data_IF_861214145775
#
_entry.id   IF_861214145775
#
_cell.length_a   1.000
_cell.length_b   1.000
_cell.length_c   1.000
_cell.angle_alpha   90.00
_cell.angle_beta   90.00
_cell.angle_gamma   90.00
#
_symmetry.space_group_name_H-M   'P 1'
#
loop_
_entity.id
_entity.type
_entity.pdbx_description
1 polymer ?
#
# COMPACT_ATOMS: atom_id res chain seq x y z
N UNK A 1 -2.29 -20.51 -63.82
CA UNK A 1 -1.28 -20.83 -62.82
C UNK A 1 -1.08 -19.82 -62.20
N UNK A 2 -1.71 -19.00 -60.71
CA UNK A 2 -1.55 -19.12 -59.74
C UNK A 2 -0.38 -17.68 -58.80
N UNK A 3 -0.70 -17.26 -58.61
CA UNK A 3 -1.36 -16.67 -56.90
C UNK A 3 -1.56 -14.82 -56.88
N UNK A 4 -2.90 -14.36 -56.81
CA UNK A 4 -3.10 -13.80 -55.74
C UNK A 4 -2.64 -13.63 -54.53
N UNK A 5 -2.63 -12.50 -53.92
CA UNK A 5 -3.77 -11.25 -54.10
C UNK A 5 -2.68 -10.31 -52.59
N UNK A 6 -3.00 -9.03 -52.57
CA UNK A 6 -2.35 -8.22 -51.89
C UNK A 6 -3.07 -8.34 -50.27
N UNK A 7 -2.02 -8.49 -49.50
CA UNK A 7 -2.42 -8.42 -48.20
C UNK A 7 -0.55 -7.67 -47.53
N UNK A 8 -0.69 -6.33 -47.48
CA UNK A 8 0.46 -5.68 -46.62
C UNK A 8 -0.04 -6.09 -45.57
N UNK A 9 0.69 -6.38 -44.22
CA UNK A 9 0.76 -5.78 -42.94
C UNK A 9 -0.04 -6.62 -41.95
N UNK A 10 0.48 -8.08 -41.55
CA UNK A 10 -0.45 -8.09 -39.87
C UNK A 10 0.83 -8.16 -39.29
N UNK A 11 1.85 -7.48 -38.98
CA UNK A 11 2.50 -7.47 -37.00
C UNK A 11 1.68 -7.39 -36.32
N UNK A 12 0.87 -7.80 -36.32
CA UNK A 12 -0.39 -8.20 -34.94
C UNK A 12 0.34 -9.80 -34.44
N UNK A 13 1.95 -9.32 -34.22
CA UNK A 13 2.17 -10.15 -32.99
C UNK A 13 1.22 -9.18 -31.98
N UNK A 14 0.10 -9.81 -31.54
CA UNK A 14 -1.26 -9.42 -30.24
C UNK A 14 -0.21 -9.11 -29.37
N UNK A 15 0.34 -7.64 -29.42
CA UNK A 15 0.86 -7.29 -27.78
C UNK A 15 -0.48 -7.50 -26.74
N UNK A 16 0.14 -8.86 -26.47
CA UNK A 16 -0.67 -9.05 -25.12
C UNK A 16 -0.46 -8.64 -23.62
N UNK A 17 -0.30 -7.45 -23.85
CA UNK A 17 0.17 -6.61 -22.70
C UNK A 17 -0.80 -6.96 -21.96
N UNK A 18 -0.49 -7.60 -20.29
CA UNK A 18 -1.74 -7.45 -19.67
C UNK A 18 -2.20 -6.45 -18.86
N UNK A 19 -3.37 -6.22 -18.86
CA UNK A 19 -4.01 -4.51 -18.52
C UNK A 19 -5.43 -4.66 -17.45
N UNK A 20 -4.95 -6.20 -16.06
CA UNK A 20 -5.89 -6.46 -15.40
C UNK A 20 -5.20 -5.83 -14.07
N UNK A 21 -5.37 -5.17 -13.21
CA UNK A 21 -5.04 -4.78 -11.95
C UNK A 21 -5.23 -5.95 -11.09
N UNK A 22 -4.20 -5.60 -10.10
CA UNK A 22 -4.17 -6.92 -8.67
C UNK A 22 -5.67 -6.81 -8.09
N UNK A 23 -5.93 -7.38 -7.42
CA UNK A 23 -7.35 -7.18 -6.39
C UNK A 23 -6.93 -6.16 -4.91
N UNK A 24 -7.78 -5.55 -4.95
CA UNK A 24 -7.86 -4.46 -3.56
C UNK A 24 -7.13 -5.15 -2.69
N UNK A 25 -6.03 -4.58 -1.73
CA UNK A 25 -5.51 -5.05 -0.79
C UNK A 25 -6.32 -4.88 0.25
N UNK A 26 -6.51 -6.04 0.85
CA UNK A 26 -6.59 -5.73 2.04
C UNK A 26 -5.81 -5.14 3.44
N UNK A 27 -6.24 -4.44 4.32
CA UNK A 27 -4.80 -3.57 5.20
C UNK A 27 -5.36 -3.50 6.61
N UNK A 28 -4.58 -4.69 7.37
CA UNK A 28 -4.62 -4.41 9.18
C UNK A 28 -3.70 -3.69 9.83
N UNK A 29 -3.92 -2.44 10.54
CA UNK A 29 -3.10 -1.75 11.07
C UNK A 29 -2.67 -2.79 12.40
N UNK A 30 -1.10 -2.74 12.49
CA UNK A 30 -1.10 -3.90 13.68
C UNK A 30 -1.52 -2.59 14.84
N UNK A 31 -1.26 -3.46 16.28
CA UNK A 31 -1.95 -2.09 17.24
C UNK A 31 -0.68 -1.40 18.20
N UNK A 32 0.67 -1.80 17.23
CA UNK A 32 2.08 -0.24 17.55
C UNK A 32 1.90 0.46 16.32
N UNK A 33 0.89 0.55 15.53
CA UNK A 33 0.53 1.48 13.94
C UNK A 33 1.70 1.50 13.07
N UNK A 34 2.29 0.24 13.32
CA UNK A 34 3.76 0.50 12.72
C UNK A 34 3.99 -0.47 11.90
N UNK A 35 3.13 -1.07 11.57
CA UNK A 35 2.93 -2.14 11.08
C UNK A 35 1.56 -2.69 9.95
N UNK A 36 1.82 -3.05 8.63
CA UNK A 36 0.34 -3.10 7.76
C UNK A 36 0.34 -4.17 7.27
N UNK A 37 -0.45 -5.64 7.71
CA UNK A 37 -0.40 -6.68 7.12
C UNK A 37 -1.58 -6.90 6.36
N UNK A 38 -1.97 -7.59 5.31
CA UNK A 38 -2.90 -7.86 4.33
C UNK A 38 -2.63 -9.00 3.41
N UNK A 39 -3.65 -9.08 2.23
CA UNK A 39 -3.94 -9.96 1.28
C UNK A 39 -3.97 -8.90 0.00
N UNK A 40 -3.44 -9.21 -1.22
CA UNK A 40 -3.62 -9.21 -2.40
C UNK A 40 -2.94 -10.31 -3.36
N UNK A 41 -3.08 -9.72 -4.72
CA UNK A 41 -2.42 -10.51 -5.44
C UNK A 41 -0.96 -11.67 -5.03
N UNK A 42 -0.56 -12.52 -5.76
CA UNK A 42 0.26 -13.43 -5.17
C UNK A 42 1.68 -12.54 -6.43
N UNK A 43 2.86 -12.48 -5.44
CA UNK A 43 3.76 -11.75 -5.93
C UNK A 43 3.65 -10.50 -6.30
N UNK A 44 2.59 -9.69 -6.27
CA UNK A 44 2.53 -8.05 -6.43
C UNK A 44 3.21 -7.05 -5.51
N UNK A 45 4.08 -6.40 -5.93
CA UNK A 45 4.62 -4.93 -5.42
C UNK A 45 3.03 -4.23 -4.44
N UNK A 46 3.69 -3.94 -3.05
CA UNK A 46 2.84 -3.52 -2.43
C UNK A 46 3.35 -1.78 -2.54
N UNK A 47 2.53 -0.50 -2.86
CA UNK A 47 3.03 0.58 -2.46
C UNK A 47 1.97 1.11 -1.26
N UNK A 48 2.71 1.90 -0.52
CA UNK A 48 1.92 2.61 0.77
C UNK A 48 2.42 4.09 0.67
N UNK A 49 1.11 4.90 0.45
CA UNK A 49 1.32 6.47 0.07
C UNK A 49 1.26 7.19 1.06
N UNK A 50 1.28 8.32 1.63
CA UNK A 50 0.84 9.08 2.25
C UNK A 50 -0.29 10.34 2.08
N UNK A 51 -0.93 11.22 2.47
CA UNK A 51 -1.90 12.15 2.21
C UNK A 51 -1.77 12.84 0.77
N UNK A 52 -0.47 12.84 0.82
CA UNK A 52 0.06 14.23 -0.21
C UNK A 52 0.41 13.22 -1.35
N UNK A 53 0.43 11.36 -1.55
CA UNK A 53 0.91 10.95 -2.40
C UNK A 53 2.14 10.50 -2.29
N UNK A 54 3.05 10.60 -1.76
CA UNK A 54 4.41 10.13 -1.59
C UNK A 54 4.48 8.83 -0.88
N UNK A 55 5.35 8.05 -1.46
CA UNK A 55 5.43 6.67 -1.11
C UNK A 55 6.30 6.34 0.31
N UNK A 56 5.58 5.90 0.93
CA UNK A 56 6.35 6.26 2.78
C UNK A 56 7.17 4.60 2.78
N UNK A 57 6.19 3.87 2.16
CA UNK A 57 6.75 2.38 2.65
C UNK A 57 6.35 1.70 1.07
N UNK A 58 7.37 0.55 0.73
CA UNK A 58 6.85 -0.88 -0.07
C UNK A 58 7.67 -2.28 0.63
N UNK A 59 7.08 -2.92 0.18
CA UNK A 59 7.05 -4.52 0.42
C UNK A 59 6.40 -5.54 -1.01
N UNK A 60 6.69 -7.03 -1.15
CA UNK A 60 5.87 -7.45 -2.12
C UNK A 60 5.37 -8.45 -1.37
N UNK A 61 4.13 -8.92 -1.81
CA UNK A 61 3.15 -10.29 -1.53
C UNK A 61 4.06 -10.87 -1.71
N UNK A 62 3.63 -12.73 -0.77
CA UNK A 62 4.24 -13.64 -0.86
C UNK A 62 3.90 -14.52 -1.99
N UNK A 63 3.62 -15.90 -1.89
CA UNK A 63 3.68 -16.37 -3.48
C UNK A 63 2.06 -16.81 -2.91
N UNK A 64 1.14 -17.02 -1.92
CA UNK A 64 -0.03 -17.07 -1.83
C UNK A 64 -0.82 -15.54 -1.51
N UNK A 65 -0.17 -14.48 -2.05
CA UNK A 65 -0.37 -13.19 -1.46
C UNK A 65 -0.64 -12.38 -0.34
N UNK A 66 -0.11 -13.05 0.58
CA UNK A 66 0.11 -12.34 1.79
C UNK A 66 1.34 -11.40 1.85
N UNK A 67 1.12 -9.82 2.63
CA UNK A 67 2.01 -9.13 2.88
C UNK A 67 2.10 -8.85 4.58
N UNK A 68 3.62 -8.19 4.62
CA UNK A 68 3.37 -7.55 6.01
C UNK A 68 4.35 -6.26 5.59
N UNK A 69 4.22 -5.05 5.49
CA UNK A 69 4.98 -4.15 5.19
C UNK A 69 5.17 -3.51 6.81
N UNK A 70 6.32 -3.04 7.24
CA UNK A 70 6.58 -2.15 7.97
C UNK A 70 7.26 -0.48 7.89
N UNK A 71 6.18 0.83 8.46
CA UNK A 71 6.58 1.20 7.68
C UNK A 71 7.55 2.04 9.32
N UNK A 72 8.31 3.40 8.88
CA UNK A 72 9.21 4.09 9.14
C UNK A 72 8.88 4.60 10.83
N UNK A 73 8.12 5.59 10.49
CA UNK A 73 7.06 6.08 11.53
C UNK A 73 5.68 5.48 11.65
N UNK A 74 5.45 5.38 13.15
CA UNK A 74 4.05 4.58 13.34
C UNK A 74 2.83 5.87 12.97
N UNK A 75 1.66 5.52 12.74
CA UNK A 75 1.20 6.14 12.03
C UNK A 75 0.41 6.28 13.20
N UNK A 76 0.18 8.83 13.83
CA UNK A 76 -1.11 9.16 14.33
C UNK A 76 -1.33 8.71 14.45
N UNK A 77 -2.55 9.27 15.21
CA UNK A 77 -4.13 9.27 15.33
C UNK A 77 -4.62 10.90 14.36
N UNK A 78 -5.20 9.96 13.24
CA UNK A 78 -5.93 11.36 12.01
C UNK A 78 -5.18 10.62 10.71
N UNK A 79 -3.62 10.53 10.79
CA UNK A 79 -2.74 10.22 10.01
C UNK A 79 -3.90 9.61 8.80
N UNK A 80 -3.08 9.40 7.67
CA UNK A 80 -4.33 8.56 6.49
C UNK A 80 -2.86 8.03 6.10
N UNK A 81 -3.53 7.12 5.28
CA UNK A 81 -2.25 6.20 4.12
C UNK A 81 -3.03 5.16 3.57
N UNK A 82 -2.59 5.34 2.04
CA UNK A 82 -3.39 4.47 1.14
C UNK A 82 -2.52 3.27 0.69
N UNK A 83 -3.32 1.91 0.74
CA UNK A 83 -2.29 0.89 0.41
C UNK A 83 -2.65 0.06 -1.15
N UNK A 84 -1.90 0.03 -1.80
CA UNK A 84 -2.05 -0.34 -3.54
C UNK A 84 -1.10 -1.46 -3.70
N UNK A 85 -1.97 -2.35 -4.35
CA UNK A 85 -0.85 -3.52 -5.40
C UNK A 85 -0.27 -3.20 -6.22
N UNK A 86 0.78 -3.34 -7.14
CA UNK A 86 1.11 -2.96 -8.83
C UNK A 86 1.60 -5.01 -8.83
N UNK A 87 0.80 -4.90 -10.13
CA UNK A 87 1.84 -6.55 -10.50
C UNK A 87 2.74 -6.35 -11.36
N UNK A 88 3.59 -7.56 -12.09
CA UNK A 88 4.19 -7.40 -12.88
C UNK A 88 4.25 -6.97 -14.09
N UNK A 89 3.14 -6.32 -14.62
CA UNK A 89 2.90 -5.82 -15.93
C UNK A 89 2.96 -4.24 -15.64
N UNK A 90 2.49 -3.99 -14.25
CA UNK A 90 2.38 -2.56 -13.99
C UNK A 90 1.11 -1.94 -14.09
N UNK A 91 0.14 -2.65 -13.76
CA UNK A 91 -1.17 -2.60 -13.34
C UNK A 91 -1.43 -2.39 -11.89
N UNK A 92 -2.26 -1.18 -11.94
CA UNK A 92 -2.15 -0.88 -10.09
C UNK A 92 -3.73 -0.99 -9.74
N UNK A 93 -3.29 -1.81 -8.43
CA UNK A 93 -4.98 -1.77 -7.89
C UNK A 93 -5.80 -0.17 -7.51
N UNK A 94 -7.31 -0.48 -6.60
CA UNK A 94 -7.34 0.60 -6.08
C UNK A 94 -6.86 0.20 -5.11
N UNK A 95 -7.15 1.37 -3.81
CA UNK A 95 -6.31 1.34 -2.94
C UNK A 95 -7.12 1.25 -1.90
N UNK A 96 -6.86 0.89 -0.36
CA UNK A 96 -7.60 0.40 0.61
C UNK A 96 -7.01 1.70 1.81
N UNK A 97 -7.66 2.44 2.64
CA UNK A 97 -7.05 3.65 3.11
C UNK A 97 -6.94 3.10 4.66
N UNK A 98 -5.74 3.09 5.51
CA UNK A 98 -5.62 2.78 6.96
C UNK A 98 -5.78 4.67 7.25
N UNK A 99 -6.06 4.29 8.97
CA UNK A 99 -6.09 5.22 9.61
C UNK A 99 -5.28 5.01 11.13
N UNK A 100 -4.14 5.64 11.23
CA UNK A 100 -3.67 6.06 12.64
C UNK A 100 -3.80 5.71 13.57
N UNK A 101 -3.87 5.32 14.93
CA UNK A 101 -5.06 5.26 16.36
C UNK A 101 -4.39 5.43 17.47
N UNK A 102 -2.91 5.75 16.72
CA UNK A 102 -2.09 6.15 17.90
C UNK A 102 -2.11 7.23 18.42
N UNK A 103 -2.67 7.65 19.73
CA UNK A 103 -2.96 9.08 20.55
C UNK A 103 -1.10 9.40 20.82
N UNK A 104 -0.73 10.34 20.28
CA UNK A 104 0.51 10.98 20.61
C UNK A 104 0.97 11.89 21.88
N UNK A 105 -0.27 12.16 22.16
CA UNK A 105 -0.80 13.33 23.45
C UNK A 105 0.07 12.92 24.86
N UNK A 106 0.55 11.38 24.34
CA UNK A 106 0.69 10.88 26.12
C UNK A 106 1.69 12.07 26.89
N UNK A 107 2.31 12.81 26.45
CA UNK A 107 3.18 13.25 27.19
C UNK A 107 3.58 15.03 27.92
N UNK A 108 1.93 15.53 27.59
CA UNK A 108 1.86 16.57 28.16
C UNK A 108 0.81 16.58 29.60
N UNK A 109 0.49 15.77 29.46
CA UNK A 109 -0.05 15.40 31.23
C UNK A 109 0.83 14.81 32.24
N UNK A 110 1.93 14.59 31.86
CA UNK A 110 3.05 14.16 32.89
C UNK A 110 3.69 15.34 33.83
N UNK A 111 3.83 16.54 33.02
CA UNK A 111 4.43 18.09 33.66
C UNK A 111 3.44 18.37 34.10
N UNK A 112 2.19 18.03 33.82
CA UNK A 112 1.15 18.87 35.31
C UNK A 112 0.98 18.52 36.57
N UNK A 113 0.82 16.86 36.24
CA UNK A 113 0.71 16.27 37.45
C UNK A 113 1.83 16.72 38.34
N UNK A 114 3.08 16.54 37.64
CA UNK A 114 4.35 16.11 38.83
C UNK A 114 4.31 18.39 39.51
N UNK A 115 3.92 19.04 39.15
CA UNK A 115 3.27 19.96 39.66
C UNK A 115 2.57 20.08 41.06
N UNK A 116 1.29 19.56 40.91
CA UNK A 116 0.45 19.58 42.03
C UNK A 116 0.62 19.32 43.13
N UNK A 117 2.39 18.05 43.13
CA UNK A 117 2.99 16.92 44.40
C UNK A 117 3.65 18.52 44.79
N UNK A 118 4.04 19.50 45.02
CA UNK A 118 5.26 20.34 45.23
C UNK A 118 4.47 21.78 46.21
N UNK A 119 2.94 21.56 46.24
CA UNK A 119 2.75 22.56 46.85
C UNK A 119 1.47 22.25 48.26
N UNK A 120 1.69 20.96 48.34
CA UNK A 120 1.30 20.67 49.91
C UNK A 120 2.15 20.04 51.31
#
# INVERSE_FOLDING_TARGET
MAVNDDDDNNNDKNDSTDMIAPITPTAVLSSDTQTITGKTEAKAKIEIKDSTGKVIATDQADQDGNYTVKLNEPLVNGSKVAVSAIDSAGNVSKSTVVTGTKDTLHLIHLWHSLIKMAQL
#
